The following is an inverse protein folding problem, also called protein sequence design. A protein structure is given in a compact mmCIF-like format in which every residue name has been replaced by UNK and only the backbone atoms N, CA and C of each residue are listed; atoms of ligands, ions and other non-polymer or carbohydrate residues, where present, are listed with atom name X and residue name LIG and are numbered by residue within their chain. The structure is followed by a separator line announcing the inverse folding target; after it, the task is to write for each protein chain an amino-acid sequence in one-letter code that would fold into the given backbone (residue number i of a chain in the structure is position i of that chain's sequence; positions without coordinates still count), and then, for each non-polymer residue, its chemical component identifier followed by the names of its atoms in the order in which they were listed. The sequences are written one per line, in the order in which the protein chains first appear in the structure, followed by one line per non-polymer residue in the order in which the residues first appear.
data_IF_003750677857
#
_entry.id   IF_003750677857
#
_cell.length_a   1.000
_cell.length_b   1.000
_cell.length_c   1.000
_cell.angle_alpha   90.00
_cell.angle_beta   90.00
_cell.angle_gamma   90.00
#
_symmetry.space_group_name_H-M   'P 1'
#
loop_
_entity.id
_entity.type
_entity.pdbx_description
1 polymer ?
#
# COMPACT_ATOMS: atom_id res chain seq x y z
N UNK A 1 -20.49 5.09 -1.81
CA UNK A 1 -20.03 4.41 -2.77
C UNK A 1 -18.25 4.01 -1.89
N UNK A 2 -18.03 2.46 -2.21
CA UNK A 2 -17.72 1.73 -1.70
C UNK A 2 -16.24 1.66 -2.34
N UNK A 3 -15.48 2.07 -1.64
CA UNK A 3 -14.04 1.31 -1.76
C UNK A 3 -13.48 0.29 -1.35
N UNK A 4 -13.33 -0.90 -2.00
CA UNK A 4 -13.33 -1.93 -1.33
C UNK A 4 -11.51 -2.68 -1.02
N UNK A 5 -10.97 -2.95 -0.01
CA UNK A 5 -9.71 -3.26 0.30
C UNK A 5 -9.33 -3.94 -1.10
N UNK A 6 -8.07 -3.40 -1.44
CA UNK A 6 -7.55 -3.99 -2.67
C UNK A 6 -6.41 -4.74 -1.95
N UNK A 7 -5.10 -4.08 -1.31
CA UNK A 7 -4.57 -4.99 -0.95
C UNK A 7 -3.38 -4.06 0.37
N UNK A 8 -3.46 -4.97 0.75
CA UNK A 8 -2.21 -4.44 2.20
C UNK A 8 -0.38 -4.05 1.52
N UNK A 9 -0.43 -2.67 2.34
CA UNK A 9 0.97 -2.36 2.00
C UNK A 9 1.66 -2.62 2.99
N UNK A 10 3.04 -3.05 2.52
CA UNK A 10 3.65 -3.92 3.65
C UNK A 10 5.03 -2.57 4.58
N UNK A 11 4.72 -1.12 3.78
CA UNK A 11 5.38 -0.29 4.28
C UNK A 11 5.68 0.93 3.72
N UNK A 12 5.87 2.10 4.71
CA UNK A 12 5.42 3.69 4.45
C UNK A 12 6.02 3.61 3.19
N UNK A 13 6.80 3.09 2.99
CA UNK A 13 7.37 3.17 1.59
C UNK A 13 6.78 3.14 0.31
N UNK A 14 5.94 1.71 0.29
CA UNK A 14 5.22 1.49 -0.70
C UNK A 14 4.00 2.56 -0.93
N UNK A 15 3.43 2.59 0.57
CA UNK A 15 2.55 3.48 0.21
C UNK A 15 2.37 5.19 0.19
N UNK A 16 3.66 5.38 0.46
CA UNK A 16 3.82 6.38 -0.18
C UNK A 16 4.45 6.74 -1.76
N UNK A 17 4.97 5.53 -2.31
CA UNK A 17 4.86 5.69 -3.41
C UNK A 17 3.20 5.39 -4.67
N UNK A 18 3.19 4.52 -3.82
CA UNK A 18 1.66 4.28 -4.53
C UNK A 18 1.04 5.20 -4.76
N UNK A 19 0.84 5.84 -3.69
CA UNK A 19 0.03 7.36 -3.74
C UNK A 19 -0.06 7.88 -4.48
N UNK A 20 1.86 8.24 -5.21
CA UNK A 20 2.30 9.45 -5.38
C UNK A 20 1.61 8.74 -7.32
N UNK A 21 1.75 7.88 -7.40
CA UNK A 21 1.08 7.17 -8.61
C UNK A 21 -0.26 6.93 -8.74
N UNK A 22 -0.91 7.03 -7.84
CA UNK A 22 -2.52 6.92 -8.34
C UNK A 22 -3.34 8.33 -8.25
N UNK A 23 -2.57 9.15 -7.31
CA UNK A 23 -3.00 10.75 -7.89
C UNK A 23 -2.62 11.19 -9.53
N UNK A 24 -1.54 10.73 -9.79
CA UNK A 24 -1.00 10.90 -11.07
C UNK A 24 -1.97 10.62 -12.12
N UNK A 25 -2.10 9.04 -11.91
CA UNK A 25 -3.56 8.95 -12.65
C UNK A 25 -4.93 9.27 -12.45
N UNK A 26 -4.48 9.54 -11.52
CA UNK A 26 -5.68 10.45 -10.99
C UNK A 26 -7.37 9.24 -10.68
N UNK A 27 -6.59 7.85 -10.41
CA UNK A 27 -7.19 7.06 -9.68
C UNK A 27 -7.70 7.09 -8.19
N UNK A 28 -9.08 7.34 -8.17
CA UNK A 28 -9.71 7.22 -6.56
C UNK A 28 -9.05 5.89 -5.92
N UNK A 29 -8.47 6.50 -4.10
CA UNK A 29 -8.31 5.63 -3.47
C UNK A 29 -8.55 6.22 -2.60
N UNK A 30 -8.26 5.40 -1.42
CA UNK A 30 -7.85 5.80 -0.16
C UNK A 30 -6.85 4.95 0.36
N UNK A 31 -5.86 5.40 1.01
CA UNK A 31 -5.23 4.85 2.40
C UNK A 31 -5.56 4.74 3.98
N UNK A 32 -5.10 3.74 4.19
CA UNK A 32 -5.48 3.47 5.52
C UNK A 32 -4.67 2.79 6.55
N UNK A 33 -4.11 3.73 7.57
CA UNK A 33 -2.72 3.21 7.85
C UNK A 33 -2.71 2.56 9.41
N UNK A 34 -2.52 0.80 9.45
CA UNK A 34 -2.94 0.26 11.05
C UNK A 34 -2.08 1.43 12.15
N UNK A 35 -1.36 2.33 12.16
CA UNK A 35 -1.41 2.85 13.20
C UNK A 35 -2.16 4.02 13.34
N UNK A 36 -2.71 4.29 12.65
CA UNK A 36 -4.03 5.61 12.46
C UNK A 36 -5.39 4.51 14.01
N UNK A 37 -5.13 3.42 14.06
CA UNK A 37 -5.93 2.85 14.82
C UNK A 37 -4.95 2.50 16.02
N UNK A 38 -3.47 2.47 16.31
CA UNK A 38 -3.25 1.87 17.35
C UNK A 38 -3.21 2.27 18.61
N UNK A 39 -4.06 3.43 18.84
CA UNK A 39 -4.81 3.40 20.43
C UNK A 39 -5.91 2.09 21.15
N UNK A 40 -6.41 1.55 19.69
CA UNK A 40 -7.50 0.85 20.05
C UNK A 40 -6.53 -0.70 21.01
N UNK A 41 -5.54 -0.63 20.19
CA UNK A 41 -4.82 -2.11 21.27
C UNK A 41 -5.11 -3.16 20.71
N UNK A 42 -5.79 -3.30 19.54
CA UNK A 42 -6.10 -4.32 19.09
C UNK A 42 -5.45 -4.87 17.73
N UNK A 43 -4.82 -3.72 17.22
CA UNK A 43 -3.71 -3.69 15.58
C UNK A 43 -2.48 -4.81 15.83
N UNK A 44 -2.02 -4.88 17.21
CA UNK A 44 -0.28 -4.99 17.25
C UNK A 44 -0.30 -6.41 16.32
N UNK A 45 -1.15 -7.57 15.99
CA UNK A 45 -1.09 -8.40 15.37
C UNK A 45 -1.08 -8.37 14.09
N UNK A 46 -1.73 -7.04 13.49
CA UNK A 46 -1.58 -6.70 11.99
C UNK A 46 0.11 -6.76 11.62
N UNK A 47 -0.28 -6.94 10.27
CA UNK A 47 1.10 -7.12 9.58
C UNK A 47 1.13 -6.11 8.33
N UNK A 48 2.47 -5.62 8.40
CA UNK A 48 2.59 -4.35 7.17
C UNK A 48 2.02 -2.85 8.00
N UNK A 49 1.91 -1.72 6.97
CA UNK A 49 2.24 -0.46 7.32
C UNK A 49 0.47 -0.09 7.41
N UNK A 50 -0.55 -0.79 6.29
CA UNK A 50 -1.81 -0.41 6.18
C UNK A 50 -2.53 -1.05 4.65
N UNK A 51 -3.31 -0.66 4.45
CA UNK A 51 -4.33 -1.30 3.07
C UNK A 51 -4.60 -0.03 2.44
N UNK A 52 -4.85 0.01 1.03
CA UNK A 52 -4.87 0.61 0.36
C UNK A 52 -6.24 0.52 -0.19
N UNK A 53 -7.65 1.20 -0.32
CA UNK A 53 -8.75 0.72 -0.84
C UNK A 53 -9.19 1.43 -2.11
N UNK A 54 -9.91 0.86 -2.94
CA UNK A 54 -9.98 1.79 -4.32
C UNK A 54 -11.28 1.23 -4.89
N UNK A 55 -11.76 1.51 -6.20
CA UNK A 55 -13.22 1.13 -7.10
C UNK A 55 -12.02 -0.20 -7.43
N UNK A 56 -13.40 -1.32 -6.76
CA UNK A 56 -13.21 -2.95 -7.78
C UNK A 56 -12.21 -2.44 -9.52
N UNK A 57 -13.01 -1.96 -10.12
CA UNK A 57 -12.66 -1.82 -11.17
C UNK A 57 -10.65 -1.31 -11.30
N UNK A 58 -10.48 -1.07 -10.33
CA UNK A 58 -8.85 -0.45 -10.36
C UNK A 58 -7.94 -1.24 -10.00
N UNK A 59 -8.39 -2.59 -9.21
CA UNK A 59 -7.67 -3.48 -8.45
C UNK A 59 -7.22 -4.00 -9.29
N UNK A 60 -6.43 -4.80 -10.66
CA UNK A 60 -5.45 -5.20 -11.15
C UNK A 60 -5.06 -4.14 -11.59
N UNK A 61 -4.95 -3.10 -11.91
CA UNK A 61 -4.13 -1.75 -12.09
C UNK A 61 -3.37 -1.60 -10.88
N UNK A 62 -3.79 -1.16 -9.90
CA UNK A 62 -3.36 -1.05 -8.65
C UNK A 62 -2.58 -2.40 -7.72
N UNK A 63 -2.95 -3.32 -8.17
CA UNK A 63 -1.99 -4.59 -8.00
C UNK A 63 -0.46 -4.57 -8.38
N UNK A 64 -0.80 -4.27 -9.88
CA UNK A 64 0.28 -4.12 -11.00
C UNK A 64 1.11 -3.46 -10.61
N UNK A 65 0.45 -2.11 -9.88
CA UNK A 65 1.52 -1.38 -9.56
C UNK A 65 1.96 -1.27 -8.51
N UNK A 66 1.46 -1.99 -7.17
CA UNK A 66 2.37 -2.60 -6.45
C UNK A 66 3.60 -3.38 -6.63
N UNK A 67 3.16 -4.11 -7.20
CA UNK A 67 4.32 -5.38 -7.65
C UNK A 67 5.11 -4.38 -8.31
N UNK A 68 5.00 -3.34 -8.90
CA UNK A 68 6.23 -2.77 -9.44
C UNK A 68 6.88 -2.05 -8.89
N UNK A 69 6.54 -2.11 -7.76
CA UNK A 69 6.97 -0.57 -7.10
C UNK A 69 7.80 -1.40 -6.02
N UNK A 70 7.75 -3.18 -5.80
CA UNK A 70 8.23 -3.44 -4.84
C UNK A 70 9.84 -4.51 -5.32
N UNK A 71 8.99 -4.70 -6.84
CA UNK A 71 10.62 -4.67 -7.56
C UNK A 71 11.34 -3.88 -8.02
N UNK A 72 11.41 -2.58 -8.10
CA UNK A 72 12.16 -2.01 -7.64
C UNK A 72 13.15 -1.18 -6.31
N UNK A 73 12.32 -1.62 -5.22
CA UNK A 73 12.61 -0.77 -4.12
C UNK A 73 13.61 -2.10 -3.61
N UNK A 74 15.03 -1.43 -3.71
CA UNK A 74 15.93 -2.61 -3.10
C UNK A 74 15.48 -2.34 -1.33
N UNK A 75 14.57 -2.78 -1.10
CA UNK A 75 14.93 -2.68 0.29
C UNK A 75 14.76 -4.19 0.61
N UNK A 76 15.38 -4.85 0.45
CA UNK A 76 16.40 -6.19 0.69
C UNK A 76 17.42 -5.73 0.45
N UNK A 77 17.54 -5.51 0.06
CA UNK A 77 18.38 -5.91 -0.16
C UNK A 77 19.33 -5.83 0.18
N UNK A 78 19.24 -6.00 0.76
CA UNK A 78 20.17 -5.95 0.88
C UNK A 78 21.00 -6.73 0.40
N UNK A 79 20.73 -6.88 -0.59
CA UNK A 79 20.98 -7.17 -1.04
C UNK A 79 21.92 -6.35 -1.11
N UNK A 80 22.17 -6.06 -0.85
CA UNK A 80 22.96 -5.29 -1.18
C UNK A 80 23.85 -5.60 -0.71
N UNK A 81 24.05 -5.74 -0.52
CA UNK A 81 24.86 -6.17 -0.40
C UNK A 81 26.01 -6.14 -0.75
N UNK A 82 25.63 -5.96 -1.46
CA UNK A 82 26.69 -6.02 -1.74
C UNK A 82 27.35 -5.84 -1.60
#
# INVERSE_FOLDING_TARGET
MDFPKIAVLENQFEAQYLKEILDEREIPHFLRSYHDSAYDGLFQMQKGWGVVNAPEEFRDEIVEIIEEIRAQLPLKDDEVVE
#
